data_IF_120090733702
#
_entry.id   IF_120090733702
#
_cell.length_a   1.000
_cell.length_b   1.000
_cell.length_c   1.000
_cell.angle_alpha   90.00
_cell.angle_beta   90.00
_cell.angle_gamma   90.00
#
_symmetry.space_group_name_H-M   'P 1'
#
loop_
_entity.id
_entity.type
_entity.pdbx_description
1 polymer ?
#
# COMPACT_ATOMS: atom_id res chain seq x y z
N UNK A 1 14.37 -13.56 -10.72
CA UNK A 1 12.97 -14.87 -11.18
C UNK A 1 11.72 -13.86 -11.11
N UNK A 2 11.45 -13.96 -12.29
CA UNK A 2 9.99 -13.31 -12.62
C UNK A 2 8.71 -14.25 -11.78
N UNK A 3 7.85 -13.27 -11.39
CA UNK A 3 6.54 -13.86 -10.90
C UNK A 3 5.74 -14.87 -12.16
N UNK A 4 5.08 -15.96 -10.78
CA UNK A 4 4.72 -17.00 -11.86
C UNK A 4 2.83 -16.06 -12.26
N UNK A 5 2.26 -17.19 -13.38
CA UNK A 5 1.25 -16.56 -13.85
C UNK A 5 0.41 -16.33 -12.51
N UNK A 6 0.01 -17.35 -11.33
CA UNK A 6 -0.72 -17.48 -10.60
C UNK A 6 -0.71 -16.26 -9.45
N UNK A 7 1.03 -16.46 -9.21
CA UNK A 7 1.38 -14.69 -8.26
C UNK A 7 0.87 -13.52 -8.63
N UNK A 8 1.02 -13.37 -10.30
CA UNK A 8 0.72 -11.93 -10.84
C UNK A 8 -0.93 -12.05 -10.40
N UNK A 9 -1.59 -12.79 -10.95
CA UNK A 9 -2.92 -12.97 -10.91
C UNK A 9 -3.80 -12.73 -9.60
N UNK A 10 -2.51 -13.00 -8.87
CA UNK A 10 -3.50 -12.76 -7.07
C UNK A 10 -3.15 -11.66 -6.76
N UNK A 11 -1.63 -10.81 -6.80
CA UNK A 11 -1.59 -9.34 -7.27
C UNK A 11 -2.27 -8.34 -7.62
N UNK A 12 -2.89 -8.60 -8.88
CA UNK A 12 -4.19 -8.09 -9.78
C UNK A 12 -5.07 -7.79 -9.00
N UNK A 13 -5.65 -9.43 -8.59
CA UNK A 13 -6.75 -9.40 -7.23
C UNK A 13 -6.72 -8.78 -6.64
N UNK A 14 -5.76 -8.63 -5.78
CA UNK A 14 -6.10 -7.84 -4.23
C UNK A 14 -5.62 -6.67 -4.43
N UNK A 15 -5.32 -6.39 -5.78
CA UNK A 15 -5.30 -4.80 -6.17
C UNK A 15 -6.51 -4.34 -6.84
N UNK A 16 -7.40 -5.27 -7.08
CA UNK A 16 -9.00 -5.13 -8.05
C UNK A 16 -9.73 -4.85 -6.81
N UNK A 17 -9.92 -5.98 -5.85
CA UNK A 17 -10.25 -6.11 -5.01
C UNK A 17 -10.45 -4.94 -3.14
N UNK A 18 -9.26 -4.25 -3.63
CA UNK A 18 -8.89 -3.12 -2.75
C UNK A 18 -9.57 -1.73 -3.31
N UNK A 19 -10.38 -1.23 -4.43
CA UNK A 19 -10.92 -0.50 -4.91
C UNK A 19 -12.68 -0.60 -4.07
N UNK A 20 -13.21 -1.84 -3.51
CA UNK A 20 -13.97 -1.96 -3.20
C UNK A 20 -14.35 -2.01 -1.62
N UNK A 21 -12.87 -2.77 -1.77
CA UNK A 21 -12.62 -2.78 -0.48
C UNK A 21 -12.93 -2.16 1.18
N UNK A 22 -13.41 -2.21 2.08
CA UNK A 22 -13.67 -0.88 3.58
C UNK A 22 -11.97 0.00 3.31
N UNK A 23 -12.52 0.63 4.07
CA UNK A 23 -10.60 1.50 4.33
C UNK A 23 -9.60 0.60 4.74
N UNK A 24 -9.87 -0.02 6.27
CA UNK A 24 -8.61 -0.74 6.54
C UNK A 24 -8.09 -2.11 5.77
N UNK A 25 -8.81 -2.13 5.27
CA UNK A 25 -8.46 -3.99 4.56
C UNK A 25 -7.92 -3.58 3.33
N UNK A 26 -8.93 -2.13 2.49
CA UNK A 26 -7.94 -1.84 1.32
C UNK A 26 -6.30 -1.11 1.47
N UNK A 27 -6.26 -0.65 2.77
CA UNK A 27 -5.01 -0.41 3.39
C UNK A 27 -3.64 -1.62 3.50
N UNK A 28 -4.74 -2.35 4.06
CA UNK A 28 -3.67 -3.87 4.45
C UNK A 28 -3.38 -4.29 2.92
N UNK A 29 -4.56 -4.53 2.19
CA UNK A 29 -3.75 -5.16 0.89
C UNK A 29 -2.92 -4.24 -0.23
N UNK A 30 -3.10 -2.67 -0.02
CA UNK A 30 -1.83 -2.00 -0.66
C UNK A 30 -0.83 -2.07 -0.07
N UNK A 31 -0.91 -2.58 1.19
CA UNK A 31 0.23 -2.62 1.58
C UNK A 31 1.30 -3.91 1.28
N UNK A 32 0.19 -5.06 1.47
CA UNK A 32 1.00 -6.39 0.78
C UNK A 32 1.22 -6.41 -0.95
N UNK A 33 0.70 -5.69 -1.49
CA UNK A 33 1.07 -5.15 -3.10
C UNK A 33 2.36 -4.56 -2.98
N UNK A 34 2.44 -3.27 -2.41
CA UNK A 34 3.34 -2.86 -2.49
C UNK A 34 4.53 -3.49 -1.85
N UNK A 35 4.88 -4.04 -0.95
CA UNK A 35 5.66 -4.89 -0.41
C UNK A 35 6.66 -5.86 -1.67
N UNK A 36 5.21 -6.73 -2.20
CA UNK A 36 5.31 -7.89 -3.01
C UNK A 36 6.53 -6.85 -4.16
N UNK A 37 5.79 -6.21 -4.40
CA UNK A 37 6.53 -5.00 -5.60
C UNK A 37 7.87 -4.41 -5.28
N UNK A 38 8.18 -3.88 -3.94
CA UNK A 38 9.49 -3.50 -3.81
C UNK A 38 10.46 -4.49 -3.97
N UNK A 39 10.43 -5.87 -3.37
CA UNK A 39 10.66 -7.21 -3.20
C UNK A 39 11.60 -7.84 -4.41
N UNK A 40 10.10 -7.45 -5.59
CA UNK A 40 10.69 -8.22 -6.63
C UNK A 40 10.43 -7.14 -7.90
N UNK A 41 11.11 -5.81 -7.87
CA UNK A 41 10.09 -4.76 -9.56
C UNK A 41 10.47 -5.57 -10.13
N UNK A 42 11.33 -6.34 -10.93
CA UNK A 42 11.19 -6.65 -12.58
C UNK A 42 10.15 -7.50 -12.46
N UNK A 43 10.05 -8.30 -11.63
CA UNK A 43 8.50 -9.41 -11.83
C UNK A 43 7.14 -8.97 -11.76
N UNK A 44 7.00 -7.42 -11.28
CA UNK A 44 5.96 -6.52 -11.52
C UNK A 44 5.47 -5.57 -12.36
N UNK A 45 6.95 -5.65 -13.36
CA UNK A 45 6.65 -4.72 -14.95
C UNK A 45 6.50 -5.61 -15.68
N UNK A 46 5.27 -5.37 -16.86
CA UNK A 46 4.85 -5.40 -17.76
C UNK A 46 5.91 -5.40 -18.91
N UNK A 47 7.24 -4.57 -18.69
CA UNK A 47 7.89 -4.50 -19.92
C UNK A 47 9.03 -5.48 -19.50
N UNK A 48 8.74 -6.51 -18.17
CA UNK A 48 10.10 -7.20 -17.90
C UNK A 48 9.94 -8.64 -19.21
N UNK A 49 11.00 -9.41 -19.15
CA UNK A 49 11.19 -10.35 -20.57
C UNK A 49 10.14 -11.75 -20.28
N UNK A 50 9.12 -11.75 -19.43
CA UNK A 50 7.94 -12.34 -19.33
C UNK A 50 6.56 -11.55 -19.32
N UNK A 51 6.43 -10.88 -20.78
CA UNK A 51 5.43 -10.04 -21.00
C UNK A 51 3.85 -11.28 -21.29
N UNK A 52 4.12 -12.53 -21.88
CA UNK A 52 3.37 -13.71 -21.87
C UNK A 52 2.69 -14.20 -20.57
N UNK A 53 3.71 -14.12 -19.45
CA UNK A 53 3.09 -14.49 -17.85
C UNK A 53 1.96 -13.39 -17.49
N UNK A 54 2.25 -12.43 -17.95
CA UNK A 54 1.32 -11.31 -17.28
C UNK A 54 -0.12 -11.34 -18.31
N UNK A 55 0.47 -11.18 -19.63
CA UNK A 55 -0.95 -11.73 -20.68
C UNK A 55 -1.73 -12.66 -19.87
N UNK A 56 -1.51 -14.08 -19.75
CA UNK A 56 -2.19 -15.19 -19.08
C UNK A 56 -2.50 -15.11 -17.89
N UNK A 57 -1.81 -13.77 -16.91
CA UNK A 57 -2.43 -13.71 -15.65
C UNK A 57 -4.11 -12.79 -15.60
N UNK A 58 -3.99 -12.16 -17.02
CA UNK A 58 -5.15 -10.97 -17.25
C UNK A 58 -4.77 -9.56 -17.61
N UNK A 59 -3.28 -9.41 -17.24
CA UNK A 59 -2.36 -7.95 -17.47
C UNK A 59 -2.68 -6.98 -18.37
N UNK A 60 -3.60 -7.81 -19.33
CA UNK A 60 -3.57 -7.02 -20.53
C UNK A 60 -4.66 -5.95 -20.50
N UNK A 61 -5.34 -5.96 -19.60
CA UNK A 61 -6.67 -4.67 -19.27
C UNK A 61 -5.74 -3.37 -18.07
N UNK A 62 -4.83 -4.07 -17.27
CA UNK A 62 -3.66 -3.08 -17.09
C UNK A 62 -2.92 -2.37 -18.34
N UNK A 63 -2.71 -2.99 -19.06
CA UNK A 63 -2.14 -3.14 -20.93
C UNK A 63 -2.25 -1.87 -21.72
N UNK A 64 -2.15 -0.59 -21.05
CA UNK A 64 -1.19 0.60 -21.89
C UNK A 64 -0.98 1.28 -21.17
N UNK A 65 -0.88 1.32 -19.68
CA UNK A 65 0.08 1.69 -18.83
C UNK A 65 0.83 0.82 -17.86
N UNK A 66 2.42 1.15 -18.62
CA UNK A 66 3.25 0.04 -18.39
C UNK A 66 3.88 0.09 -17.54
N UNK A 67 3.21 0.25 -15.92
CA UNK A 67 3.65 0.84 -14.79
C UNK A 67 2.74 0.63 -13.88
N UNK A 68 2.36 -0.76 -13.66
CA UNK A 68 1.56 -1.00 -12.25
C UNK A 68 1.68 -0.39 -11.07
N UNK A 69 3.30 -0.54 -10.82
CA UNK A 69 3.78 0.42 -9.49
C UNK A 69 3.24 1.66 -9.71
N UNK A 70 3.10 2.35 -10.88
CA UNK A 70 2.50 3.59 -10.49
C UNK A 70 0.64 3.53 -10.69
N UNK A 71 0.02 2.52 -10.95
CA UNK A 71 -1.33 2.02 -10.47
C UNK A 71 -1.54 1.86 -9.04
N UNK A 72 -0.42 1.18 -8.46
CA UNK A 72 -0.59 0.90 -7.52
C UNK A 72 -0.29 2.26 -6.45
N UNK A 73 0.48 3.55 -6.86
CA UNK A 73 0.66 4.67 -6.30
C UNK A 73 -0.62 5.10 -6.33
N UNK A 74 -1.11 5.28 -7.63
CA UNK A 74 -2.24 5.99 -7.98
C UNK A 74 -3.60 5.17 -6.95
N UNK A 75 -3.59 4.61 -6.80
CA UNK A 75 -4.45 3.09 -5.88
C UNK A 75 -4.50 4.07 -4.25
N UNK A 76 -3.52 3.94 -3.53
CA UNK A 76 -2.89 4.70 -2.56
C UNK A 76 -3.47 5.72 -2.63
N UNK A 77 -3.19 7.17 -3.13
CA UNK A 77 -3.65 8.18 -3.09
C UNK A 77 -5.25 8.18 -3.35
N UNK A 78 -5.88 7.53 -4.10
CA UNK A 78 -7.55 7.46 -3.82
C UNK A 78 -7.52 6.56 -2.65
N UNK A 79 -7.43 5.86 -1.96
CA UNK A 79 -7.58 5.39 -0.85
C UNK A 79 -7.40 6.50 0.38
N UNK A 80 -6.24 7.03 0.41
CA UNK A 80 -5.52 7.85 1.58
C UNK A 80 -6.65 9.31 1.07
N UNK A 81 -6.82 9.76 -0.20
CA UNK A 81 -7.42 10.79 -0.23
C UNK A 81 -9.33 10.96 0.19
N UNK A 82 -9.51 10.07 0.72
CA UNK A 82 -11.26 9.57 1.23
C UNK A 82 -11.23 10.45 2.27
N UNK A 83 -12.78 11.29 2.30
CA UNK A 83 -13.39 12.16 3.66
C UNK A 83 -13.44 11.09 4.54
N UNK A 84 -13.01 12.00 6.07
CA UNK A 84 -13.43 11.25 7.17
C UNK A 84 -12.29 9.94 6.93
N UNK A 85 -11.45 9.20 6.81
CA UNK A 85 -10.37 8.41 6.60
C UNK A 85 -9.75 7.76 8.17
N UNK A 86 -9.46 9.24 9.19
CA UNK A 86 -8.83 8.94 10.23
C UNK A 86 -9.55 8.46 11.69
N UNK A 87 -11.39 8.04 10.88
CA UNK A 87 -12.34 7.91 11.53
C UNK A 87 -12.49 6.64 11.75
N UNK A 88 -12.61 6.31 9.89
CA UNK A 88 -12.93 5.31 9.12
C UNK A 88 -12.01 4.40 9.23
N UNK A 89 -10.74 4.28 8.93
CA UNK A 89 -9.71 3.77 9.17
C UNK A 89 -9.30 3.04 10.77
N UNK A 90 -10.15 3.82 11.61
CA UNK A 90 -9.66 3.00 13.10
C UNK A 90 -7.87 3.16 12.99
N UNK A 91 -7.22 3.78 12.46
CA UNK A 91 -5.64 3.81 12.92
C UNK A 91 -5.27 4.85 13.75
N UNK A 92 -4.64 4.38 14.67
CA UNK A 92 -4.03 5.66 15.11
C UNK A 92 -2.76 6.66 15.22
N UNK A 93 -2.44 7.03 15.95
CA UNK A 93 -1.02 7.64 15.26
C UNK A 93 0.28 7.25 15.35
N UNK A 94 0.46 5.93 15.77
CA UNK A 94 1.79 4.81 15.81
C UNK A 94 1.41 3.90 14.50
N UNK A 95 -0.03 3.75 14.41
CA UNK A 95 -0.05 2.59 13.41
C UNK A 95 -0.11 3.27 11.84
N UNK A 96 -0.29 4.80 11.83
CA UNK A 96 0.20 5.61 10.71
C UNK A 96 1.55 5.63 10.88
N UNK A 97 2.13 6.12 11.42
CA UNK A 97 3.62 6.36 11.01
C UNK A 97 4.27 4.95 11.66
N UNK A 98 3.70 3.44 11.85
CA UNK A 98 4.63 2.18 11.49
C UNK A 98 4.26 2.41 9.62
N UNK A 99 2.90 2.64 9.36
CA UNK A 99 2.92 2.69 7.63
C UNK A 99 3.50 3.65 7.03
N UNK A 100 4.20 4.77 7.42
CA UNK A 100 4.74 5.71 6.86
C UNK A 100 6.55 5.18 6.71
N UNK A 101 6.64 4.99 8.16
CA UNK A 101 7.86 4.20 7.97
C UNK A 101 7.89 3.27 7.11
N UNK A 102 7.34 2.39 7.04
CA UNK A 102 7.78 0.99 5.79
C UNK A 102 7.60 1.36 4.62
N UNK A 103 6.47 2.37 4.30
CA UNK A 103 7.05 3.20 2.67
C UNK A 103 7.82 4.02 2.44
N UNK A 104 8.28 4.84 3.49
CA UNK A 104 10.05 5.16 3.36
C UNK A 104 11.19 3.76 3.19
N UNK A 105 11.02 2.91 3.76
CA UNK A 105 11.50 1.89 3.50
C UNK A 105 11.58 0.83 1.92
N UNK A 106 10.29 1.22 1.68
CA UNK A 106 10.59 0.61 0.09
C UNK A 106 10.39 1.64 -0.97
N UNK A 107 10.92 3.34 -0.69
CA UNK A 107 10.81 4.24 -1.47
C UNK A 107 12.05 3.90 -2.44
N UNK A 108 13.11 3.55 -2.24
CA UNK A 108 14.04 3.31 -3.31
C UNK A 108 13.48 2.13 -4.29
N UNK A 109 13.13 1.05 -3.75
CA UNK A 109 13.51 -0.21 -4.25
C UNK A 109 11.40 0.26 -5.30
N UNK A 110 10.64 1.07 -4.86
CA UNK A 110 9.38 1.51 -5.85
C UNK A 110 10.23 2.47 -6.86
N UNK A 111 10.92 3.18 -6.59
CA UNK A 111 11.33 4.01 -7.64
C UNK A 111 12.38 3.09 -8.56
N UNK A 112 12.76 2.10 -7.97
CA UNK A 112 13.17 0.84 -9.32
C UNK A 112 12.40 0.42 -10.01
N UNK A 113 10.72 0.57 -9.72
CA UNK A 113 9.54 -0.53 -10.18
C UNK A 113 8.89 0.51 -10.39
N UNK A 114 9.70 1.50 -11.12
CA UNK A 114 8.74 2.65 -11.95
C UNK A 114 7.29 3.58 -11.37
N UNK A 115 7.50 3.62 -9.89
CA UNK A 115 6.60 4.18 -9.02
C UNK A 115 7.00 5.45 -9.43
N UNK A 116 6.14 6.60 -9.35
CA UNK A 116 6.51 7.88 -9.62
C UNK A 116 6.88 8.66 -8.26
N UNK A 117 8.23 9.50 -8.27
CA UNK A 117 8.17 10.38 -7.05
C UNK A 117 7.83 11.36 -6.80
N UNK A 118 6.66 11.47 -7.72
CA UNK A 118 5.00 12.09 -7.43
C UNK A 118 4.30 11.64 -6.75
N UNK A 119 3.74 10.65 -7.20
CA UNK A 119 2.83 9.47 -6.27
C UNK A 119 3.56 9.34 -4.78
N UNK A 120 4.54 8.64 -4.21
CA UNK A 120 5.79 8.55 -3.68
C UNK A 120 5.29 10.20 -2.52
N UNK A 121 5.66 11.03 -3.27
CA UNK A 121 5.39 12.52 -2.49
C UNK A 121 4.15 12.44 -1.92
N UNK A 122 3.02 12.46 -3.08
CA UNK A 122 1.85 12.64 -2.71
C UNK A 122 1.10 11.15 -1.52
N UNK A 123 1.37 10.41 -1.60
CA UNK A 123 1.19 9.36 -0.40
C UNK A 123 2.36 9.72 1.13
N UNK A 124 3.20 10.13 0.77
CA UNK A 124 3.67 10.55 1.53
C UNK A 124 2.79 11.78 2.60
N UNK A 125 3.17 12.72 1.82
CA UNK A 125 1.53 14.04 2.32
C UNK A 125 0.55 13.26 2.79
N UNK A 126 -0.22 12.68 2.63
CA UNK A 126 -1.71 12.06 2.69
C UNK A 126 -1.24 11.48 4.55
N UNK A 127 -0.51 10.57 4.45
CA UNK A 127 -0.28 10.01 5.37
C UNK A 127 0.33 11.14 6.76
N UNK A 128 1.00 11.65 6.62
CA UNK A 128 1.32 12.63 7.52
C UNK A 128 0.16 13.38 7.91
N UNK A 129 -0.77 13.91 7.22
CA UNK A 129 -1.89 14.70 7.78
C UNK A 129 -2.65 14.02 7.79
N UNK A 130 -3.16 12.47 7.78
CA UNK A 130 -4.12 12.14 8.01
C UNK A 130 -3.07 11.31 9.72
N UNK A 131 -2.36 11.53 10.17
CA UNK A 131 -1.31 11.34 11.26
C UNK A 131 -1.53 12.20 11.93
N UNK A 132 -1.36 13.74 11.39
CA UNK A 132 -2.06 14.72 12.58
C UNK A 132 -3.66 14.80 13.26
N UNK A 133 -4.35 14.03 12.46
CA UNK A 133 -5.27 14.25 12.68
C UNK A 133 -5.70 12.93 13.63
N UNK A 134 -5.40 11.65 13.77
CA UNK A 134 -5.56 10.28 13.99
C UNK A 134 -5.62 10.84 15.92
N UNK A 135 -6.36 9.78 16.10
CA UNK A 135 -6.49 9.65 17.78
C UNK A 135 -4.97 8.99 18.58
N UNK A 136 -4.56 9.94 19.56
CA UNK A 136 -3.62 9.49 20.09
C UNK A 136 -4.00 7.89 20.87
N UNK A 137 -2.64 7.43 20.39
CA UNK A 137 -2.93 5.53 21.04
C UNK A 137 -3.11 5.53 22.06
N UNK A 138 -4.36 4.94 22.37
CA UNK A 138 -5.10 4.44 23.93
C UNK A 138 -3.97 3.89 24.98
N UNK A 139 -3.84 5.08 26.19
CA UNK A 139 -3.04 4.78 26.62
C UNK A 139 -3.68 3.65 28.00
N UNK A 140 -2.87 2.58 27.43
CA UNK A 140 -3.20 1.26 28.32
C UNK A 140 -2.29 1.72 29.87
N UNK A 141 -2.80 2.72 30.78
CA UNK A 141 -2.52 3.04 31.73
C UNK A 141 -3.30 2.49 32.99
N UNK A 142 -4.13 1.61 32.65
CA UNK A 142 -4.20 0.86 33.69
C UNK A 142 -3.29 -0.20 34.91
N UNK A 143 -2.67 0.98 35.13
CA UNK A 143 -1.63 0.29 36.13
C UNK A 143 -2.41 0.49 37.84
N UNK A 144 -3.98 -0.28 37.82
CA UNK A 144 -4.57 0.31 38.94
C UNK A 144 -3.32 -1.07 39.94
N UNK A 145 -2.51 -0.83 40.35
CA UNK A 145 -1.85 -1.22 41.83
C UNK A 145 -2.36 -0.55 42.49
N UNK A 146 -3.92 -0.43 43.34
CA UNK A 146 -3.92 0.24 44.32
C UNK A 146 -3.56 -0.69 45.69
N UNK A 147 -2.47 -0.24 46.55
CA UNK A 147 -2.69 -1.15 47.74
C UNK A 147 -1.85 -2.40 47.81
N UNK A 148 -0.93 -2.19 49.01
CA UNK A 148 -1.17 -2.82 50.60
C UNK A 148 0.50 -1.87 51.13
N UNK A 149 -0.67 -0.94 52.38
CA UNK A 149 0.53 -0.56 53.64
C UNK A 149 1.17 -1.70 54.07
#
# INVERSE_FOLDING_TARGET
MAASVNEIRRVLKIYDDSAIAPVNRAITMLSEVTKLISEKPEAYDLTSYEAEAWKEAGGYSYGDNYRFPSLVGARWIDVLSKSGLPSSAGLDKDEWSALLQKLTEYEAKLGEADLTLEEMDLITHWIVKLRERAPDPEDDSDDDDDDDD
#
